data_IF_150833526649
#
_entry.id   IF_150833526649
#
_cell.length_a   1.000
_cell.length_b   1.000
_cell.length_c   1.000
_cell.angle_alpha   90.00
_cell.angle_beta   90.00
_cell.angle_gamma   90.00
#
_symmetry.space_group_name_H-M   'P 1'
#
loop_
_entity.id
_entity.type
_entity.pdbx_description
1 polymer ?
#
# COMPACT_ATOMS: atom_id res chain seq x y z
N UNK A 1 12.36 6.23 9.89
CA UNK A 1 11.38 5.19 9.25
C UNK A 1 11.90 3.86 8.70
N UNK A 2 11.26 2.53 9.31
CA UNK A 2 11.55 1.47 8.71
C UNK A 2 10.49 1.12 7.82
N UNK A 3 10.88 0.42 6.86
CA UNK A 3 10.40 0.08 5.43
C UNK A 3 9.18 -1.36 6.10
N UNK A 4 8.31 -0.87 6.18
CA UNK A 4 7.33 -2.63 6.23
C UNK A 4 6.23 -2.85 5.58
N UNK A 5 5.69 -3.85 5.50
CA UNK A 5 4.40 -4.68 4.92
C UNK A 5 3.36 -5.69 5.75
N UNK A 6 2.49 -5.22 5.87
CA UNK A 6 1.13 -5.71 6.79
C UNK A 6 0.42 -5.85 5.79
N UNK A 7 -0.16 -7.58 6.21
CA UNK A 7 -1.19 -7.77 5.75
C UNK A 7 -2.81 -7.49 6.12
N UNK A 8 -3.39 -6.67 6.24
CA UNK A 8 -4.39 -6.03 7.30
C UNK A 8 -6.02 -6.78 6.75
N UNK A 9 -5.78 -7.19 5.94
CA UNK A 9 -7.63 -8.10 5.19
C UNK A 9 -7.06 -9.20 4.20
N UNK A 10 -7.91 -10.07 4.03
CA UNK A 10 -7.68 -10.73 3.02
C UNK A 10 -9.74 -11.37 2.73
N UNK A 11 -9.94 -11.41 1.32
CA UNK A 11 -10.87 -11.74 0.61
C UNK A 11 -10.71 -12.95 -0.03
N UNK A 12 -11.29 -14.49 0.08
CA UNK A 12 -11.34 -15.35 -1.16
C UNK A 12 -10.29 -16.44 -0.33
N UNK A 13 -10.66 -17.57 -0.75
CA UNK A 13 -9.90 -18.59 -0.54
C UNK A 13 -9.77 -19.73 -1.60
N UNK A 14 -9.06 -20.85 -1.46
CA UNK A 14 -9.25 -22.13 -2.39
C UNK A 14 -10.59 -22.26 -2.65
N UNK A 15 -11.51 -22.59 -1.57
CA UNK A 15 -12.89 -22.91 -1.88
C UNK A 15 -13.52 -21.68 -2.48
N UNK A 16 -13.42 -20.62 -2.47
CA UNK A 16 -14.25 -19.34 -3.04
C UNK A 16 -13.85 -19.70 -4.92
N UNK A 17 -12.24 -19.87 -4.44
CA UNK A 17 -12.14 -19.73 -6.02
C UNK A 17 -12.60 -21.45 -6.85
N UNK A 18 -12.74 -22.43 -6.05
CA UNK A 18 -13.54 -23.57 -6.24
C UNK A 18 -14.75 -23.28 -6.31
N UNK A 19 -15.79 -23.01 -5.97
CA UNK A 19 -16.77 -22.38 -6.12
C UNK A 19 -17.22 -21.24 -7.52
N UNK A 20 -16.14 -20.97 -7.33
CA UNK A 20 -16.07 -19.67 -8.96
C UNK A 20 -16.56 -20.65 -10.24
N UNK A 21 -15.21 -21.62 -10.15
CA UNK A 21 -15.10 -22.99 -10.99
C UNK A 21 -16.34 -23.72 -11.38
N UNK A 22 -16.92 -23.95 -10.46
CA UNK A 22 -18.39 -24.50 -10.55
C UNK A 22 -19.14 -24.01 -11.06
N UNK A 23 -19.09 -22.82 -10.71
CA UNK A 23 -20.80 -21.80 -11.21
C UNK A 23 -21.03 -22.25 -12.62
N UNK A 24 -19.86 -22.85 -13.43
CA UNK A 24 -20.13 -23.46 -14.92
C UNK A 24 -20.67 -24.43 -14.82
N UNK A 25 -21.21 -25.27 -13.76
CA UNK A 25 -21.89 -26.84 -13.95
C UNK A 25 -22.36 -27.23 -12.67
N UNK A 26 -22.24 -26.70 -11.89
CA UNK A 26 -23.77 -26.87 -10.52
C UNK A 26 -22.95 -25.84 -9.01
N UNK A 27 -23.81 -25.32 -8.90
CA UNK A 27 -23.73 -24.18 -7.57
C UNK A 27 -23.78 -25.03 -6.31
N UNK A 28 -24.11 -26.36 -6.12
CA UNK A 28 -24.46 -26.92 -5.11
C UNK A 28 -22.75 -27.31 -4.23
N UNK A 29 -22.75 -26.99 -3.43
CA UNK A 29 -21.16 -27.36 -2.41
C UNK A 29 -21.69 -28.53 -1.64
N UNK A 30 -21.34 -29.65 -2.01
CA UNK A 30 -21.63 -31.13 -1.47
C UNK A 30 -20.24 -31.43 -0.90
N UNK A 31 -19.99 -32.46 0.05
CA UNK A 31 -18.75 -32.63 0.50
C UNK A 31 -17.87 -33.07 -0.09
N UNK A 32 -18.22 -34.34 -1.61
CA UNK A 32 -17.70 -34.78 -2.49
C UNK A 32 -16.80 -33.37 -3.37
N UNK A 33 -17.73 -32.47 -3.47
CA UNK A 33 -16.68 -31.01 -3.83
C UNK A 33 -15.76 -30.36 -2.75
N UNK A 34 -15.87 -30.32 -1.77
CA UNK A 34 -14.94 -29.95 -0.65
C UNK A 34 -13.27 -30.66 -0.79
N UNK A 35 -13.90 -32.26 -0.71
CA UNK A 35 -13.03 -33.09 -0.79
C UNK A 35 -12.11 -32.80 -1.70
N UNK A 36 -12.48 -32.19 -3.15
CA UNK A 36 -11.87 -32.26 -4.44
C UNK A 36 -11.45 -30.72 -4.69
N UNK A 37 -11.44 -29.80 -3.99
CA UNK A 37 -11.06 -28.17 -4.37
C UNK A 37 -9.41 -28.08 -4.47
N UNK A 38 -8.50 -29.20 -3.66
CA UNK A 38 -6.88 -28.98 -4.03
C UNK A 38 -6.95 -29.39 -5.45
N UNK A 39 -7.30 -30.42 -5.95
CA UNK A 39 -7.34 -31.19 -7.12
C UNK A 39 -8.08 -30.45 -8.20
N UNK A 40 -9.01 -29.92 -8.15
CA UNK A 40 -9.79 -28.53 -8.52
C UNK A 40 -8.91 -27.67 -9.54
N UNK A 41 -8.15 -27.13 -8.69
CA UNK A 41 -6.98 -25.69 -8.36
C UNK A 41 -6.36 -26.40 -9.02
N UNK A 42 -5.35 -27.23 -8.66
CA UNK A 42 -4.27 -27.83 -9.67
C UNK A 42 -4.43 -27.96 -10.53
N UNK A 43 -5.65 -29.12 -10.89
CA UNK A 43 -5.61 -29.26 -12.90
C UNK A 43 -5.87 -27.84 -13.55
N UNK A 44 -6.94 -26.66 -12.93
CA UNK A 44 -7.47 -25.26 -13.52
C UNK A 44 -5.79 -24.53 -13.98
N UNK A 45 -4.29 -24.69 -13.10
CA UNK A 45 -3.67 -24.03 -12.68
C UNK A 45 -3.11 -24.28 -14.11
N UNK A 46 -2.73 -26.00 -13.90
CA UNK A 46 -2.31 -26.58 -15.28
C UNK A 46 -2.49 -25.72 -16.72
N UNK A 47 -3.95 -26.23 -16.81
CA UNK A 47 -4.70 -25.54 -18.11
C UNK A 47 -4.62 -24.09 -18.24
N UNK A 48 -3.77 -23.45 -17.61
CA UNK A 48 -3.95 -22.10 -17.57
C UNK A 48 -5.69 -21.43 -17.65
N UNK A 49 -6.48 -21.80 -16.82
CA UNK A 49 -7.68 -21.42 -16.54
C UNK A 49 -7.66 -20.13 -15.43
N UNK A 50 -7.12 -19.21 -15.59
CA UNK A 50 -7.16 -18.16 -14.12
C UNK A 50 -8.43 -17.24 -14.05
N UNK A 51 -9.28 -17.44 -14.70
CA UNK A 51 -10.51 -16.70 -14.36
C UNK A 51 -11.06 -17.00 -12.70
N UNK A 52 -11.03 -18.45 -12.21
CA UNK A 52 -11.53 -18.61 -11.08
C UNK A 52 -10.93 -18.05 -9.88
N UNK A 53 -9.25 -17.87 -10.05
CA UNK A 53 -8.28 -17.47 -9.02
C UNK A 53 -8.11 -15.78 -8.97
N UNK A 54 -9.13 -15.37 -10.43
CA UNK A 54 -9.17 -13.60 -10.05
C UNK A 54 -10.74 -13.69 -9.14
N UNK A 55 -11.33 -14.27 -8.01
CA UNK A 55 -12.00 -14.06 -6.99
C UNK A 55 -11.65 -13.70 -5.47
N UNK A 56 -10.39 -13.29 -5.16
CA UNK A 56 -9.73 -13.09 -3.91
C UNK A 56 -9.03 -11.66 -4.32
N UNK A 57 -8.78 -11.19 -2.98
CA UNK A 57 -7.78 -10.20 -2.64
C UNK A 57 -7.09 -9.88 -1.54
N UNK A 58 -6.55 -9.25 -1.78
CA UNK A 58 -5.40 -9.35 -0.26
C UNK A 58 -4.92 -7.57 -0.28
N UNK A 59 -5.12 -7.30 1.00
CA UNK A 59 -5.05 -5.49 1.49
C UNK A 59 -4.01 -5.48 2.63
N UNK A 60 -3.41 -4.78 2.32
CA UNK A 60 -1.62 -4.59 2.76
C UNK A 60 -1.96 -2.84 3.17
N UNK A 61 -1.37 -2.71 4.45
CA UNK A 61 -0.53 -1.35 5.02
C UNK A 61 0.73 -1.36 4.59
N UNK A 62 1.37 -0.54 3.36
CA UNK A 62 2.58 -0.80 3.73
C UNK A 62 3.63 0.62 3.83
N UNK A 63 4.60 0.70 4.39
CA UNK A 63 5.65 2.29 5.10
C UNK A 63 6.39 1.67 4.53
N UNK A 64 6.73 2.81 3.36
CA UNK A 64 7.79 2.69 2.40
C UNK A 64 8.75 4.41 2.25
N UNK A 65 9.56 4.50 1.66
CA UNK A 65 10.46 5.84 1.12
C UNK A 65 9.94 5.82 -0.14
N UNK A 66 9.72 7.46 -0.76
CA UNK A 66 8.59 7.77 -1.84
C UNK A 66 9.43 7.11 -3.11
N UNK A 67 10.98 6.36 -3.64
CA UNK A 67 11.51 6.26 -4.32
C UNK A 67 10.59 4.52 -4.63
N UNK A 68 10.71 3.68 -3.48
CA UNK A 68 9.84 2.54 -3.12
C UNK A 68 8.33 2.54 -3.98
N UNK A 69 7.84 3.62 -2.86
CA UNK A 69 6.10 4.11 -3.38
C UNK A 69 6.37 4.40 -4.67
N UNK A 70 7.16 5.55 -5.81
CA UNK A 70 7.00 5.07 -7.23
C UNK A 70 7.02 4.11 -7.77
N UNK A 71 7.87 3.29 -6.93
CA UNK A 71 7.76 1.87 -8.04
C UNK A 71 6.55 1.32 -7.72
N UNK A 72 6.40 1.08 -6.56
CA UNK A 72 5.22 0.46 -6.64
C UNK A 72 3.50 0.87 -7.08
N UNK A 73 3.27 2.16 -7.62
CA UNK A 73 2.89 2.44 -8.40
C UNK A 73 2.57 2.33 -10.06
N UNK A 74 3.89 1.32 -10.14
CA UNK A 74 3.84 1.36 -11.95
C UNK A 74 3.35 -0.21 -12.16
N UNK A 75 2.96 -0.61 -10.65
CA UNK A 75 2.06 -2.33 -10.96
C UNK A 75 0.70 -1.95 -10.60
N UNK A 76 0.40 -1.62 -11.71
CA UNK A 76 -1.41 -1.35 -12.24
C UNK A 76 -2.30 -2.16 -12.22
N UNK A 77 -1.73 -3.26 -12.56
CA UNK A 77 -2.70 -4.41 -12.83
C UNK A 77 -3.36 -5.21 -11.81
N UNK A 78 -4.36 -5.04 -11.88
CA UNK A 78 -5.19 -5.69 -10.41
C UNK A 78 -4.50 -5.18 -8.88
N UNK A 79 -3.80 -3.61 -9.28
CA UNK A 79 -3.72 -2.93 -7.90
C UNK A 79 -4.36 -1.90 -7.56
N UNK A 80 -5.00 -1.07 -6.89
CA UNK A 80 -5.28 -0.12 -6.26
C UNK A 80 -4.31 -0.04 -5.29
N UNK A 81 -4.14 1.88 -5.38
CA UNK A 81 -2.90 2.37 -4.01
C UNK A 81 -3.87 3.89 -3.60
N UNK A 82 -3.79 3.62 -2.40
CA UNK A 82 -4.35 4.72 -1.48
C UNK A 82 -3.45 5.14 -0.81
N UNK A 83 -2.41 6.56 -0.71
CA UNK A 83 -1.42 6.89 -0.09
C UNK A 83 -1.42 8.18 0.70
N UNK A 84 -1.27 8.13 1.95
CA UNK A 84 -1.66 9.52 3.01
C UNK A 84 -1.35 10.85 1.86
N UNK A 85 -2.21 11.69 2.05
CA UNK A 85 -1.92 13.27 1.48
C UNK A 85 -1.49 14.20 2.84
N UNK A 86 -0.56 14.98 2.54
CA UNK A 86 -0.06 16.63 2.61
C UNK A 86 -1.11 17.14 2.69
N UNK A 87 -1.96 17.05 2.08
CA UNK A 87 -3.33 18.09 2.00
C UNK A 87 -4.07 17.88 3.37
N UNK A 88 -4.33 16.41 3.90
CA UNK A 88 -5.10 16.15 5.20
C UNK A 88 -4.37 15.99 6.85
N UNK A 89 -3.15 15.51 6.07
CA UNK A 89 -2.26 15.13 7.47
C UNK A 89 -1.10 16.24 7.07
N UNK A 90 -0.35 17.18 8.31
CA UNK A 90 0.70 17.69 8.33
C UNK A 90 2.05 17.01 8.33
N UNK A 91 2.84 17.17 7.97
CA UNK A 91 3.81 16.83 7.77
C UNK A 91 5.08 16.78 9.51
N UNK A 92 4.73 15.61 9.59
CA UNK A 92 5.64 15.22 11.16
C UNK A 92 7.39 15.05 11.02
N UNK A 93 8.23 15.25 11.76
CA UNK A 93 9.03 14.84 12.16
C UNK A 93 10.04 13.85 12.14
N UNK A 94 9.32 13.05 12.10
CA UNK A 94 9.24 11.12 12.02
C UNK A 94 9.45 10.65 10.52
N UNK A 95 8.90 11.03 9.69
CA UNK A 95 8.59 10.93 8.31
C UNK A 95 9.82 11.11 7.56
N UNK A 96 10.68 10.63 7.85
CA UNK A 96 12.31 10.29 7.13
C UNK A 96 13.14 9.44 7.44
N UNK A 97 13.55 9.08 5.98
CA UNK A 97 14.48 7.74 6.24
C UNK A 97 16.09 8.33 6.18
N UNK A 98 16.62 7.78 7.00
CA UNK A 98 18.63 8.04 6.93
C UNK A 98 19.27 6.72 6.67
N UNK A 99 19.88 6.43 5.66
CA UNK A 99 20.42 5.45 5.17
C UNK A 99 21.41 4.88 6.50
N UNK A 100 21.35 3.62 7.15
CA UNK A 100 22.34 3.03 7.92
C UNK A 100 23.61 2.92 7.34
N UNK A 101 23.73 2.54 6.23
CA UNK A 101 24.78 2.07 5.88
C UNK A 101 26.11 3.86 5.49
N UNK A 102 25.39 4.79 5.70
CA UNK A 102 26.15 6.06 5.39
C UNK A 102 27.34 6.45 6.31
N UNK A 103 27.86 7.26 6.62
CA UNK A 103 29.27 7.53 7.54
C UNK A 103 28.53 8.75 8.54
N UNK A 104 28.53 8.52 9.41
CA UNK A 104 28.02 9.22 10.70
C UNK A 104 27.76 10.76 10.54
N UNK A 105 28.94 11.37 10.10
CA UNK A 105 29.45 12.88 10.15
C UNK A 105 27.51 13.12 8.72
N UNK A 106 27.57 12.23 7.41
CA UNK A 106 26.60 12.37 6.36
C UNK A 106 25.06 12.26 7.01
N UNK A 107 25.16 11.16 7.86
CA UNK A 107 23.57 11.02 8.37
C UNK A 107 23.51 12.07 9.55
N UNK A 108 24.22 12.65 10.21
CA UNK A 108 24.21 13.75 10.97
C UNK A 108 23.42 14.50 10.08
N UNK A 109 24.74 15.54 9.06
CA UNK A 109 24.11 16.52 8.38
C UNK A 109 22.73 16.42 7.07
N UNK A 110 22.80 15.10 7.22
CA UNK A 110 21.38 14.97 6.21
C UNK A 110 19.84 15.15 7.36
N UNK A 111 20.62 14.72 8.46
CA UNK A 111 19.20 15.08 9.88
C UNK A 111 18.75 16.56 10.14
N UNK A 112 19.89 17.19 10.19
CA UNK A 112 19.57 18.51 10.59
C UNK A 112 19.31 19.29 9.42
N UNK A 113 19.73 19.08 8.18
CA UNK A 113 19.21 19.64 6.97
C UNK A 113 17.20 19.17 6.93
N UNK A 114 16.91 17.72 7.13
CA UNK A 114 15.45 17.70 7.35
C UNK A 114 15.05 18.57 8.08
N UNK A 115 15.02 18.40 9.36
CA UNK A 115 14.79 19.07 10.83
C UNK A 115 14.93 20.43 10.36
N UNK A 116 15.77 21.61 9.51
CA UNK A 116 15.52 22.52 9.18
C UNK A 116 14.41 22.52 7.96
N UNK A 117 14.06 21.74 7.40
CA UNK A 117 13.26 21.64 6.39
C UNK A 117 11.31 21.31 6.98
N UNK A 118 11.66 20.77 8.11
CA UNK A 118 10.22 21.02 8.34
C UNK A 118 10.19 21.98 9.27
N UNK A 119 11.08 22.42 9.93
CA UNK A 119 10.98 24.00 10.60
C UNK A 119 10.18 25.12 9.37
N UNK A 120 11.25 25.27 8.23
CA UNK A 120 10.31 25.95 7.07
C UNK A 120 9.00 25.89 6.90
N UNK A 121 8.70 24.25 6.43
CA UNK A 121 7.50 24.09 6.43
C UNK A 121 6.46 24.31 7.05
N UNK A 122 6.74 24.22 8.36
CA UNK A 122 5.55 25.01 9.88
C UNK A 122 5.83 26.57 9.61
N UNK A 123 6.82 26.71 9.46
CA UNK A 123 6.60 28.52 9.57
C UNK A 123 5.63 29.04 8.15
N UNK A 124 5.97 28.01 7.05
CA UNK A 124 5.44 28.62 5.49
C UNK A 124 3.63 28.43 5.73
N UNK A 125 3.52 27.72 6.38
CA UNK A 125 2.20 26.70 6.61
C UNK A 125 1.53 27.97 7.52
N UNK A 126 1.75 28.37 8.80
CA UNK A 126 1.44 29.35 9.68
C UNK A 126 1.43 30.43 8.83
N UNK A 127 1.89 31.41 7.91
CA UNK A 127 2.65 32.22 7.70
C UNK A 127 1.65 32.71 6.42
N UNK A 128 1.08 31.77 5.60
CA UNK A 128 -0.27 30.93 5.10
C UNK A 128 -1.53 31.12 5.51
N UNK A 129 -1.57 30.71 6.93
CA UNK A 129 -2.78 30.61 7.32
C UNK A 129 -3.27 32.15 8.17
N UNK A 130 -2.19 32.75 8.79
CA UNK A 130 -2.44 33.96 8.88
C UNK A 130 -2.41 35.19 8.15
N UNK A 131 -1.90 35.02 6.71
CA UNK A 131 -2.70 36.01 5.66
C UNK A 131 -4.09 35.16 5.05
N UNK A 132 -4.85 34.50 5.20
CA UNK A 132 -6.05 34.22 4.80
C UNK A 132 -6.37 32.74 4.29
N UNK A 133 -5.05 32.24 4.04
CA UNK A 133 -5.10 30.77 2.96
C UNK A 133 -5.67 30.11 4.07
N UNK A 134 -6.60 29.05 3.58
CA UNK A 134 -7.27 27.82 4.29
C UNK A 134 -6.41 26.88 4.64
N UNK A 135 -5.94 25.97 5.99
CA UNK A 135 -5.09 25.31 6.37
C UNK A 135 -4.69 24.22 5.67
N UNK A 136 -5.42 23.53 4.79
CA UNK A 136 -5.48 22.44 3.86
C UNK A 136 -4.96 22.78 2.54
N UNK A 137 -5.29 24.11 1.70
CA UNK A 137 -4.43 24.89 1.04
C UNK A 137 -3.15 25.18 1.79
N UNK A 138 -2.58 25.95 2.82
CA UNK A 138 -1.64 25.83 3.18
C UNK A 138 -0.65 25.03 3.59
N UNK A 139 -0.88 24.02 3.78
CA UNK A 139 0.02 22.49 3.87
C UNK A 139 0.27 21.97 2.54
N UNK A 140 -0.96 22.04 1.65
CA UNK A 140 -0.67 21.43 0.31
C UNK A 140 0.42 22.44 -0.53
N UNK A 141 0.78 24.06 -0.09
CA UNK A 141 1.69 24.64 -0.81
C UNK A 141 2.72 24.61 0.12
N UNK A 142 3.23 24.92 0.96
CA UNK A 142 4.16 24.97 1.91
C UNK A 142 5.05 23.91 1.48
#
# INVERSE_FOLDING_TARGET
>A
MENSVELIGTYGSDLTHACSAWTSTSRELTDKKRGRVGALLTMLAKESHHTPFEKSSLHFLVTSDIASHIHLLKHRINVSVNSESARYQEYKTDKYYIPNDWPIEQQAALRSHIEACYNRYHNCVKRLEDSGVSRKRAKESA
#
